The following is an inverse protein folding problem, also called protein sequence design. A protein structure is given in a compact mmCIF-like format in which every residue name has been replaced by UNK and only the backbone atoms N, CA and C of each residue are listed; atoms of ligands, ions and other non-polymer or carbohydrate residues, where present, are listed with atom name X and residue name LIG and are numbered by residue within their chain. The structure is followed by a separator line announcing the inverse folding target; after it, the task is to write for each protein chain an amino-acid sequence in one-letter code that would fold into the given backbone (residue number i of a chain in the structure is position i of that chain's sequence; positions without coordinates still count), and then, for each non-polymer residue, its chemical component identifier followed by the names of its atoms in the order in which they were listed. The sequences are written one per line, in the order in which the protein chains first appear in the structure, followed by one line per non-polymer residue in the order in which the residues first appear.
data_IF_239191319195
#
_entry.id   IF_239191319195
#
_cell.length_a   1.000
_cell.length_b   1.000
_cell.length_c   1.000
_cell.angle_alpha   90.00
_cell.angle_beta   90.00
_cell.angle_gamma   90.00
#
_symmetry.space_group_name_H-M   'P 1'
#
loop_
_entity.id
_entity.type
_entity.pdbx_description
1 polymer ?
#
# COMPACT_ATOMS: atom_id res chain seq x y z
N UNK A 1 -4.48 -12.15 28.43
CA UNK A 1 -4.54 -10.78 28.66
C UNK A 1 -5.25 -10.88 26.98
N UNK A 2 -6.13 -10.45 26.82
CA UNK A 2 -6.91 -10.16 25.42
C UNK A 2 -6.07 -8.84 24.69
N UNK A 3 -5.25 -8.91 23.59
CA UNK A 3 -5.36 -8.16 22.88
C UNK A 3 -5.97 -7.15 22.85
N UNK A 4 -5.27 -5.85 23.00
CA UNK A 4 -5.99 -4.47 23.02
C UNK A 4 -6.52 -3.42 22.02
N UNK A 5 -5.54 -4.57 20.77
CA UNK A 5 -5.87 -4.00 19.57
C UNK A 5 -6.72 -5.03 18.27
N UNK A 6 -7.62 -5.01 17.85
CA UNK A 6 -8.18 -5.80 16.72
C UNK A 6 -7.78 -4.58 15.74
N UNK A 7 -7.47 -5.29 14.55
CA UNK A 7 -7.63 -4.38 13.05
C UNK A 7 -6.94 -3.40 13.17
N UNK A 8 -6.15 -2.77 13.62
CA UNK A 8 -5.64 -1.48 13.64
C UNK A 8 -6.29 -0.40 14.51
N UNK A 9 -7.52 -1.31 14.95
CA UNK A 9 -8.13 0.29 16.11
C UNK A 9 -8.03 -0.57 17.76
N UNK A 10 -7.16 0.81 18.25
CA UNK A 10 -7.66 0.18 19.85
C UNK A 10 -8.83 0.48 20.67
N UNK A 11 -8.73 -1.15 21.29
CA UNK A 11 -10.32 -1.30 21.97
C UNK A 11 -10.42 -0.89 23.58
N UNK A 12 -11.09 0.42 23.88
CA UNK A 12 -11.11 1.18 24.81
C UNK A 12 -12.54 0.66 25.60
N UNK A 13 -13.26 -0.54 25.73
CA UNK A 13 -14.19 -1.42 26.12
C UNK A 13 -14.28 -2.75 26.08
N UNK A 14 -14.51 -3.42 26.83
CA UNK A 14 -14.42 -4.81 26.89
C UNK A 14 -16.12 -4.89 25.75
N UNK A 15 -17.36 -3.86 25.89
CA UNK A 15 -18.41 -3.89 25.54
C UNK A 15 -18.64 -2.96 23.86
N UNK A 16 -17.90 -2.83 23.76
CA UNK A 16 -16.98 -1.52 22.59
C UNK A 16 -18.19 -2.15 21.48
N UNK A 17 -17.89 -3.30 21.37
CA UNK A 17 -18.50 -4.00 19.79
C UNK A 17 -20.18 -4.60 20.43
N UNK A 18 -20.57 -4.29 21.41
CA UNK A 18 -21.98 -4.64 21.92
C UNK A 18 -23.05 -3.26 21.96
N UNK A 19 -22.44 -2.16 22.60
CA UNK A 19 -22.55 -0.94 22.62
C UNK A 19 -22.67 0.04 21.29
N UNK A 20 -21.57 -0.10 20.39
CA UNK A 20 -21.66 0.24 18.74
C UNK A 20 -22.19 -1.07 18.23
N UNK A 21 -23.68 -1.31 18.29
CA UNK A 21 -24.33 -2.65 17.80
C UNK A 21 -24.73 -2.46 16.11
N UNK A 22 -24.31 -0.57 15.67
CA UNK A 22 -24.21 -0.54 14.36
C UNK A 22 -22.87 -0.71 13.75
N UNK A 23 -22.06 -1.25 14.46
CA UNK A 23 -20.39 -0.92 13.65
C UNK A 23 -19.94 0.65 13.13
N UNK A 24 -20.44 1.73 12.93
CA UNK A 24 -20.35 2.79 12.39
C UNK A 24 -19.44 3.63 13.17
N UNK A 25 -18.39 3.74 12.79
CA UNK A 25 -17.40 4.65 13.79
C UNK A 25 -17.41 6.17 13.41
N UNK A 26 -17.31 6.05 12.09
CA UNK A 26 -17.24 7.65 11.54
C UNK A 26 -18.15 8.11 10.99
N UNK A 27 -18.52 9.52 10.71
CA UNK A 27 -19.91 10.45 10.15
C UNK A 27 -19.95 9.51 8.43
N UNK A 28 -18.95 9.07 7.76
CA UNK A 28 -19.06 8.89 6.75
C UNK A 28 -19.50 7.14 6.50
N UNK A 29 -19.10 6.31 7.32
CA UNK A 29 -19.77 5.11 7.66
C UNK A 29 -21.05 5.07 8.15
N UNK A 30 -21.60 6.43 8.89
CA UNK A 30 -23.29 6.43 9.16
C UNK A 30 -23.98 6.72 7.96
N UNK A 31 -23.33 7.42 7.04
CA UNK A 31 -23.73 8.10 5.54
C UNK A 31 -24.07 7.33 5.08
N UNK A 32 -23.36 5.91 5.07
CA UNK A 32 -23.58 4.64 3.81
C UNK A 32 -23.76 3.20 4.52
N UNK A 33 -24.29 3.62 5.93
CA UNK A 33 -24.89 2.99 6.52
C UNK A 33 -24.30 1.16 6.58
N UNK A 34 -22.95 1.06 6.13
CA UNK A 34 -22.16 0.06 6.23
C UNK A 34 -20.25 0.33 6.70
N UNK A 35 -19.93 -0.35 7.94
CA UNK A 35 -18.70 -0.60 8.65
C UNK A 35 -18.09 -1.22 6.77
N UNK A 36 -16.64 -0.44 6.84
CA UNK A 36 -15.67 -0.15 5.25
C UNK A 36 -14.88 -1.00 6.04
N UNK A 37 -14.90 -2.19 6.30
CA UNK A 37 -13.14 -2.69 7.13
C UNK A 37 -11.86 -2.68 6.47
N UNK A 38 -12.26 -2.72 5.01
CA UNK A 38 -10.58 -2.48 4.27
C UNK A 38 -10.43 -0.95 4.39
N UNK A 39 -10.88 -0.07 4.68
CA UNK A 39 -10.67 1.58 4.54
C UNK A 39 -9.62 1.48 6.15
N UNK A 40 -10.01 1.12 7.02
CA UNK A 40 -9.22 1.32 8.34
C UNK A 40 -8.11 -0.31 8.37
N UNK A 41 -7.97 -0.81 7.16
CA UNK A 41 -6.80 -1.99 7.58
C UNK A 41 -5.64 -1.28 7.65
N UNK A 42 -5.24 -0.51 8.56
CA UNK A 42 -3.70 0.07 8.81
C UNK A 42 -2.38 -0.77 7.83
N UNK A 43 -2.77 -1.57 7.61
CA UNK A 43 -1.48 -2.11 6.37
C UNK A 43 -1.75 -1.74 4.85
N UNK A 44 -2.86 -1.60 4.46
CA UNK A 44 -3.52 -0.74 3.21
C UNK A 44 -2.83 0.72 3.42
N UNK A 45 -3.19 1.54 4.75
CA UNK A 45 -2.68 3.11 4.60
C UNK A 45 -1.10 3.13 4.64
N UNK A 46 -0.50 3.93 3.65
CA UNK A 46 1.00 4.38 3.93
C UNK A 46 0.66 5.19 4.94
N UNK A 47 1.45 5.20 5.93
CA UNK A 47 2.65 5.58 7.07
C UNK A 47 3.24 6.39 6.44
N UNK A 48 3.26 7.87 6.09
CA UNK A 48 3.74 8.74 5.94
C UNK A 48 5.27 8.96 6.50
N UNK A 49 5.03 8.94 7.84
CA UNK A 49 6.41 9.01 9.18
C UNK A 49 7.68 8.24 8.46
N UNK A 50 7.10 7.10 7.58
CA UNK A 50 8.11 6.03 6.85
C UNK A 50 7.98 6.31 5.29
N UNK A 51 7.86 7.26 4.96
CA UNK A 51 7.76 7.54 3.70
C UNK A 51 9.47 7.66 2.36
N UNK A 52 9.38 6.52 1.66
CA UNK A 52 11.16 7.05 1.09
C UNK A 52 11.19 8.41 0.75
N UNK A 53 12.35 9.07 0.36
CA UNK A 53 13.01 9.70 -0.43
C UNK A 53 11.97 9.93 -1.60
N UNK A 54 12.27 8.66 -2.60
CA UNK A 54 11.70 8.86 -3.90
C UNK A 54 9.86 8.84 -4.09
N UNK A 55 9.46 8.46 -2.82
CA UNK A 55 8.30 8.71 -3.05
C UNK A 55 7.25 9.66 -2.50
N UNK A 56 8.21 10.31 -1.80
CA UNK A 56 8.26 11.78 -1.07
C UNK A 56 8.29 12.71 -2.39
N UNK A 57 9.21 12.82 -3.18
CA UNK A 57 9.48 13.87 -4.61
C UNK A 57 8.93 13.07 -5.99
N UNK A 58 8.10 11.77 -5.98
CA UNK A 58 7.21 11.17 -6.57
C UNK A 58 5.97 11.96 -6.56
N UNK A 59 5.24 12.15 -5.20
CA UNK A 59 4.09 12.90 -4.53
C UNK A 59 3.90 14.53 -5.11
N UNK A 60 5.69 14.90 -4.83
CA UNK A 60 5.87 16.88 -5.14
C UNK A 60 5.61 16.99 -6.66
N UNK A 61 6.15 15.90 -7.87
CA UNK A 61 6.28 16.31 -8.99
C UNK A 61 4.98 15.85 -9.22
N UNK A 62 3.68 14.75 -9.11
CA UNK A 62 2.62 14.27 -9.67
C UNK A 62 1.52 15.45 -9.07
N UNK A 63 2.14 16.35 -7.88
CA UNK A 63 1.07 17.34 -7.28
C UNK A 63 0.07 16.74 -6.58
N UNK A 64 0.17 15.60 -5.85
CA UNK A 64 -0.72 14.67 -4.85
C UNK A 64 -0.44 14.76 -3.46
N UNK A 65 -1.29 14.89 -3.08
CA UNK A 65 -1.46 14.90 -1.33
C UNK A 65 -1.08 13.87 -0.85
N UNK A 66 -1.26 12.08 -1.41
CA UNK A 66 -1.04 10.96 -0.97
C UNK A 66 -0.76 10.05 -2.09
N UNK A 67 -1.03 8.47 -1.75
CA UNK A 67 -0.17 7.62 -2.12
C UNK A 67 -1.09 6.44 -2.02
N UNK A 68 -2.63 7.15 -2.03
CA UNK A 68 -3.82 6.21 -2.11
C UNK A 68 -3.89 4.75 -2.67
N UNK A 69 -3.45 5.12 -4.35
CA UNK A 69 -3.63 4.62 -5.67
C UNK A 69 -2.28 3.33 -5.34
N UNK A 70 -1.34 3.40 -4.58
CA UNK A 70 -0.11 2.30 -4.26
C UNK A 70 -0.60 1.73 -3.14
N UNK A 71 -1.63 1.47 -2.44
CA UNK A 71 -2.37 1.03 -1.21
C UNK A 71 -2.07 -0.92 -1.06
N UNK A 72 -2.68 -1.01 -1.71
CA UNK A 72 -2.53 -2.21 -2.83
C UNK A 72 -1.22 -3.14 -3.33
N UNK A 73 -0.06 -2.30 -2.74
CA UNK A 73 1.24 -2.92 -3.38
C UNK A 73 2.35 -3.22 -1.92
N UNK A 74 2.72 -4.01 -1.97
CA UNK A 74 3.52 -4.69 -0.67
C UNK A 74 4.31 -5.62 -1.23
N UNK A 75 5.45 -5.70 -0.22
CA UNK A 75 6.62 -6.81 -0.34
C UNK A 75 5.60 -8.10 0.13
N UNK A 76 6.04 -9.16 -1.30
CA UNK A 76 5.38 -10.58 -1.48
C UNK A 76 6.88 -11.00 -1.16
N UNK A 77 6.35 -12.46 -1.20
CA UNK A 77 7.30 -13.67 -1.74
C UNK A 77 7.26 -14.33 -3.04
N UNK A 78 7.86 -14.61 -3.81
CA UNK A 78 7.91 -15.37 -5.22
C UNK A 78 8.87 -16.62 -5.34
N UNK A 79 8.36 -17.96 -4.86
CA UNK A 79 9.31 -19.12 -4.39
C UNK A 79 10.16 -18.65 -3.66
N UNK A 80 10.29 -18.04 -2.54
CA UNK A 80 10.97 -18.23 -1.33
C UNK A 80 11.80 -16.46 -1.80
N UNK A 81 11.92 -16.22 -2.55
CA UNK A 81 12.57 -15.01 -3.35
C UNK A 81 11.14 -13.61 -2.98
N UNK A 82 12.25 -12.74 -2.26
CA UNK A 82 11.27 -11.24 -2.27
C UNK A 82 10.88 -10.70 -3.65
N UNK A 83 9.76 -10.29 -3.55
CA UNK A 83 9.46 -9.71 -5.06
C UNK A 83 8.07 -8.75 -4.59
N UNK A 84 7.90 -7.81 -5.52
CA UNK A 84 7.01 -6.59 -4.93
C UNK A 84 5.78 -7.25 -5.67
N UNK A 85 4.56 -6.94 -5.05
CA UNK A 85 3.25 -7.77 -5.33
C UNK A 85 2.12 -6.75 -5.76
N UNK A 86 1.61 -6.20 -6.87
CA UNK A 86 0.99 -5.43 -6.85
C UNK A 86 -0.80 -6.51 -7.23
N UNK A 87 -1.89 -6.06 -6.21
CA UNK A 87 -2.90 -6.50 -6.07
C UNK A 87 -3.86 -6.14 -7.33
N UNK A 88 -3.91 -4.72 -7.82
CA UNK A 88 -4.87 -4.73 -9.01
C UNK A 88 -4.61 -4.95 -10.30
N UNK A 89 -3.30 -5.27 -10.54
CA UNK A 89 -2.98 -6.38 -12.19
C UNK A 89 -2.85 -7.67 -11.35
N UNK A 90 -2.76 -8.09 -10.44
CA UNK A 90 -2.56 -9.48 -9.89
C UNK A 90 -1.04 -10.24 -10.46
N UNK A 91 -0.03 -9.12 -10.54
CA UNK A 91 1.39 -9.38 -10.67
C UNK A 91 2.37 -9.16 -9.65
N UNK A 92 3.24 -9.73 -10.45
CA UNK A 92 4.47 -9.82 -9.33
C UNK A 92 5.78 -9.25 -10.52
N UNK A 93 6.95 -8.47 -9.34
CA UNK A 93 7.90 -7.58 -9.66
C UNK A 93 9.18 -8.17 -8.78
N UNK A 94 9.89 -9.09 -9.08
CA UNK A 94 10.76 -9.64 -8.33
C UNK A 94 12.11 -8.82 -8.44
N UNK A 95 12.36 -9.18 -7.05
CA UNK A 95 13.34 -7.67 -6.64
C UNK A 95 15.33 -8.34 -6.74
N UNK A 96 16.22 -7.85 -6.82
CA UNK A 96 17.40 -7.94 -6.81
C UNK A 96 17.93 -8.60 -5.58
N UNK A 97 18.67 -9.97 -5.31
CA UNK A 97 19.28 -10.42 -3.86
C UNK A 97 19.78 -9.39 -3.39
N UNK A 98 20.32 -8.72 -3.68
CA UNK A 98 21.41 -7.52 -3.24
C UNK A 98 20.60 -6.76 -2.39
N UNK A 99 19.41 -6.39 -2.29
CA UNK A 99 18.19 -5.57 -1.86
C UNK A 99 18.33 -6.17 -0.03
N UNK A 100 18.99 -5.87 0.44
CA UNK A 100 18.76 -5.35 1.86
C UNK A 100 17.00 -5.29 2.53
N UNK A 101 15.98 -5.96 3.12
CA UNK A 101 14.88 -5.13 3.20
C UNK A 101 14.98 -5.34 4.68
N UNK A 102 13.74 -4.48 5.18
CA UNK A 102 14.13 -4.24 6.46
C UNK A 102 13.17 -5.43 7.18
N UNK A 103 13.12 -5.27 8.41
CA UNK A 103 12.39 -6.03 9.77
C UNK A 103 11.08 -5.85 9.69
N UNK A 104 10.25 -4.75 9.59
CA UNK A 104 8.91 -4.51 9.56
C UNK A 104 8.48 -4.23 8.19
N UNK A 105 7.14 -4.25 8.60
CA UNK A 105 6.39 -4.52 7.49
C UNK A 105 6.23 -3.41 6.54
N UNK A 106 6.01 -2.26 7.52
CA UNK A 106 5.28 -1.02 6.53
C UNK A 106 6.63 -0.51 5.62
N UNK A 107 8.24 -0.41 5.75
CA UNK A 107 8.62 -0.36 5.70
C UNK A 107 9.22 -0.99 4.62
N UNK A 108 9.28 -2.38 4.21
CA UNK A 108 9.22 -3.26 3.66
C UNK A 108 8.26 -3.18 2.10
N UNK A 109 7.08 -2.30 2.46
CA UNK A 109 5.87 -1.87 1.68
C UNK A 109 6.08 -0.65 1.49
N UNK A 110 6.70 0.12 1.65
CA UNK A 110 7.65 1.31 1.59
C UNK A 110 8.16 0.93 0.14
N UNK A 111 9.23 0.21 0.56
CA UNK A 111 10.67 0.05 -0.58
C UNK A 111 9.62 -0.50 -1.88
N UNK A 112 8.93 -1.38 -1.44
CA UNK A 112 7.88 -2.13 -2.51
C UNK A 112 7.14 -1.04 -3.45
N UNK A 113 6.33 0.11 -3.00
CA UNK A 113 5.69 0.90 -3.95
C UNK A 113 6.82 1.97 -4.37
N UNK A 114 8.21 2.50 -3.80
CA UNK A 114 9.00 2.79 -4.87
C UNK A 114 9.53 1.82 -5.51
N UNK A 115 9.68 0.72 -5.88
CA UNK A 115 10.92 -0.44 -6.26
C UNK A 115 9.48 -0.46 -7.73
N UNK A 116 8.19 -0.58 -7.26
CA UNK A 116 6.74 -0.43 -8.62
C UNK A 116 7.41 0.84 -9.51
N UNK A 117 7.42 1.86 -8.71
CA UNK A 117 7.24 3.54 -9.70
C UNK A 117 8.50 3.24 -10.42
N UNK A 118 9.40 3.15 -9.82
CA UNK A 118 10.97 2.48 -10.41
C UNK A 118 11.17 1.50 -11.50
N UNK A 119 10.53 0.70 -11.36
CA UNK A 119 10.58 -0.15 -12.49
C UNK A 119 9.31 0.18 -13.36
N UNK A 120 8.38 0.81 -13.46
CA UNK A 120 7.40 1.56 -14.27
C UNK A 120 7.62 2.63 -14.86
N UNK A 121 8.86 3.94 -14.61
CA UNK A 121 9.02 5.28 -14.67
C UNK A 121 10.47 4.55 -15.62
N UNK A 122 10.92 3.80 -15.28
CA UNK A 122 12.45 3.08 -16.01
C UNK A 122 12.51 3.67 -17.51
N UNK A 123 13.31 3.75 -17.48
CA UNK A 123 13.58 4.30 -19.41
C UNK A 123 14.06 2.89 -19.87
N UNK A 124 14.01 1.47 -19.66
CA UNK A 124 14.39 0.34 -19.39
C UNK A 124 13.15 -0.15 -19.28
N UNK A 125 12.43 0.35 -19.65
CA UNK A 125 10.85 -0.52 -19.18
C UNK A 125 10.15 -0.66 -20.48
N UNK A 126 9.78 -1.86 -20.93
CA UNK A 126 9.36 -2.28 -22.68
C UNK A 126 8.27 -1.99 -23.14
N UNK A 127 7.50 -1.32 -22.18
CA UNK A 127 6.72 -0.06 -22.93
C UNK A 127 7.23 1.50 -23.48
N UNK A 128 8.26 1.87 -23.53
CA UNK A 128 9.33 2.66 -23.94
C UNK A 128 9.89 2.47 -24.78
N UNK A 129 10.35 1.34 -25.52
CA UNK A 129 10.57 0.20 -26.63
C UNK A 129 9.29 0.59 -27.31
N UNK A 130 8.05 -0.19 -26.93
CA UNK A 130 6.46 -0.71 -27.82
C UNK A 130 6.25 0.70 -28.22
N UNK A 131 6.14 2.07 -27.00
CA UNK A 131 5.90 3.52 -27.81
C UNK A 131 6.60 4.19 -29.00
N UNK A 132 7.91 3.54 -29.05
CA UNK A 132 8.84 4.11 -29.88
C UNK A 132 8.61 3.37 -31.31
N UNK A 133 8.29 2.46 -31.58
CA UNK A 133 8.01 1.40 -32.41
C UNK A 133 6.34 1.77 -33.11
N UNK A 134 5.52 1.81 -32.47
CA UNK A 134 3.98 1.81 -32.27
C UNK A 134 3.01 3.07 -31.89
N UNK A 135 3.84 4.18 -31.82
CA UNK A 135 2.99 5.40 -31.37
C UNK A 135 2.54 5.96 -32.88
N UNK A 136 1.80 6.30 -32.65
CA UNK A 136 0.74 7.13 -34.16
C UNK A 136 0.84 8.79 -33.40
N UNK A 137 0.83 9.74 -34.60
CA UNK A 137 1.38 10.68 -34.50
C UNK A 137 0.04 11.77 -34.09
#
# INVERSE_FOLDING_TARGET
MAGTQYRGSTITDVDQFVADAAGLASEREKEIGQHIGYRYDVNLVPDYTKITPYLSKYMEVMGWDDLNWLEDVHMGYEDGNPAVFDRNNNGWVSIPSSVELPDNQQDRDMIARELLLKFQMSDRHPLATLRKAYMKF
#
